data_IF_043091341946
#
_entry.id   IF_043091341946
#
_cell.length_a   1.000
_cell.length_b   1.000
_cell.length_c   1.000
_cell.angle_alpha   90.00
_cell.angle_beta   90.00
_cell.angle_gamma   90.00
#
_symmetry.space_group_name_H-M   'P 1'
#
loop_
_entity.id
_entity.type
_entity.pdbx_description
1 polymer ?
#
# COMPACT_ATOMS: atom_id res chain seq x y z
N UNK A 1 -21.16 -7.01 9.69
CA UNK A 1 -20.71 -7.50 10.73
C UNK A 1 -19.20 -8.20 10.45
N UNK A 2 -17.76 -7.92 11.59
CA UNK A 2 -16.94 -9.17 11.54
C UNK A 2 -17.33 -9.97 12.65
N UNK A 3 -17.24 -11.37 12.54
CA UNK A 3 -17.58 -12.42 13.66
C UNK A 3 -16.56 -11.99 14.65
N UNK A 4 -16.73 -12.13 16.48
CA UNK A 4 -16.20 -12.39 17.49
C UNK A 4 -14.98 -12.57 17.28
N UNK A 5 -14.09 -11.58 17.54
CA UNK A 5 -12.14 -12.16 17.42
C UNK A 5 -11.94 -12.00 16.13
N UNK A 6 -12.61 -11.22 14.92
CA UNK A 6 -12.05 -11.19 13.75
C UNK A 6 -11.10 -9.64 13.97
N UNK A 7 -10.12 -9.93 13.01
CA UNK A 7 -9.69 -8.95 12.93
C UNK A 7 -9.62 -8.27 11.53
N UNK A 8 -9.59 -6.83 11.10
CA UNK A 8 -9.56 -6.44 9.83
C UNK A 8 -8.62 -5.22 9.51
N UNK A 9 -7.49 -5.86 8.37
CA UNK A 9 -6.78 -4.37 8.17
C UNK A 9 -7.09 -3.65 6.74
N UNK A 10 -7.15 -2.51 6.58
CA UNK A 10 -7.55 -1.81 5.52
C UNK A 10 -7.65 -0.90 5.05
N UNK A 11 -7.10 0.11 4.26
CA UNK A 11 -7.54 1.19 3.94
C UNK A 11 -8.88 2.18 2.99
N UNK A 12 -9.46 2.98 3.44
CA UNK A 12 -10.17 3.60 2.75
C UNK A 12 -9.86 4.97 1.94
N UNK A 13 -10.25 5.24 1.10
CA UNK A 13 -10.24 6.37 0.44
C UNK A 13 -11.15 7.03 -0.79
N UNK A 14 -11.04 8.23 -0.36
CA UNK A 14 -11.66 8.89 -1.69
C UNK A 14 -10.69 9.90 -2.45
N UNK A 15 -11.00 10.15 -3.41
CA UNK A 15 -10.37 11.25 -4.54
C UNK A 15 -10.94 11.73 -5.04
N UNK A 16 -11.30 12.88 -4.44
CA UNK A 16 -11.70 14.42 -5.11
C UNK A 16 -10.85 14.94 -6.15
N UNK A 17 -11.32 14.65 -7.39
CA UNK A 17 -10.61 14.89 -8.62
C UNK A 17 -10.93 16.41 -9.42
N UNK A 18 -12.12 17.42 -8.53
CA UNK A 18 -12.26 18.69 -8.77
C UNK A 18 -11.14 19.60 -8.11
N UNK A 19 -10.49 18.92 -6.74
CA UNK A 19 -9.58 19.34 -6.41
C UNK A 19 -8.10 19.04 -6.52
N UNK A 20 -7.68 18.01 -6.76
CA UNK A 20 -6.70 17.17 -6.75
C UNK A 20 -6.52 16.67 -5.54
N UNK A 21 -7.34 16.45 -4.66
CA UNK A 21 -6.92 15.63 -3.13
C UNK A 21 -7.54 14.32 -2.71
N UNK A 22 -6.32 13.32 -2.51
CA UNK A 22 -6.76 12.12 -1.87
C UNK A 22 -7.18 11.94 -0.35
N UNK A 23 -7.95 11.94 0.44
CA UNK A 23 -8.62 11.42 1.55
C UNK A 23 -8.56 10.57 2.30
N UNK A 24 -7.92 9.81 3.38
CA UNK A 24 -7.56 8.23 3.33
C UNK A 24 -7.38 7.86 4.89
N UNK A 25 -8.14 7.22 5.35
CA UNK A 25 -8.22 6.54 6.57
C UNK A 25 -7.72 5.31 6.40
N UNK A 26 -6.24 4.90 7.26
CA UNK A 26 -5.73 3.61 7.20
C UNK A 26 -5.79 3.24 8.65
N UNK A 27 -6.18 1.77 8.50
CA UNK A 27 -6.68 1.10 9.32
C UNK A 27 -5.86 -1.06 9.79
N UNK A 28 -5.01 -0.25 9.89
CA UNK A 28 -3.53 -1.43 9.78
C UNK A 28 -2.90 -1.95 8.66
N UNK A 29 -2.97 -0.98 7.60
CA UNK A 29 -2.17 -1.63 6.55
C UNK A 29 -0.57 -0.59 6.37
N UNK A 30 0.33 -1.48 6.52
CA UNK A 30 1.48 -1.55 7.14
C UNK A 30 2.18 -0.28 6.42
N UNK A 31 1.99 0.06 5.01
CA UNK A 31 2.48 1.05 4.21
C UNK A 31 1.55 1.40 3.20
N UNK A 32 2.06 3.06 2.68
CA UNK A 32 1.28 3.31 1.65
C UNK A 32 2.31 4.32 1.46
N UNK A 33 2.78 3.96 -0.22
CA UNK A 33 3.70 4.50 -0.74
C UNK A 33 2.90 5.49 -1.98
N UNK A 34 3.82 7.01 -2.11
CA UNK A 34 3.58 7.79 -3.29
C UNK A 34 4.19 7.86 -4.28
N UNK A 35 4.40 7.63 -5.45
CA UNK A 35 5.41 8.74 -5.92
C UNK A 35 4.85 10.10 -6.81
N UNK A 36 6.01 10.74 -6.00
CA UNK A 36 5.59 12.44 -6.61
C UNK A 36 6.43 12.64 -7.67
N UNK A 37 5.96 13.20 -9.07
CA UNK A 37 6.59 13.58 -9.85
C UNK A 37 6.86 14.95 -9.83
N UNK A 38 6.55 15.64 -9.28
CA UNK A 38 7.51 16.78 -8.51
C UNK A 38 8.51 16.52 -8.00
N UNK A 39 9.14 15.59 -7.14
CA UNK A 39 10.12 15.52 -6.93
C UNK A 39 10.79 14.60 -7.00
N UNK A 40 10.24 13.70 -8.00
CA UNK A 40 10.91 12.35 -8.68
C UNK A 40 10.98 11.23 -7.68
N UNK A 41 10.62 11.18 -6.49
CA UNK A 41 10.30 10.15 -5.72
C UNK A 41 9.35 9.74 -4.79
N UNK A 42 9.66 8.43 -4.38
CA UNK A 42 8.40 7.82 -3.90
C UNK A 42 8.74 8.45 -2.26
N UNK A 43 7.48 8.62 -1.29
CA UNK A 43 7.50 9.00 -0.21
C UNK A 43 6.71 8.11 0.40
N UNK A 44 6.88 7.95 1.39
CA UNK A 44 5.97 6.43 2.57
C UNK A 44 4.94 7.75 3.47
N UNK A 45 3.50 7.27 3.01
CA UNK A 45 2.89 8.10 3.84
C UNK A 45 1.75 7.40 4.85
N UNK A 46 2.52 7.48 6.24
CA UNK A 46 2.29 6.90 7.40
C UNK A 46 0.57 7.25 7.83
N UNK A 47 -0.26 6.62 7.69
CA UNK A 47 -1.21 6.87 8.67
C UNK A 47 -0.94 5.59 9.82
N UNK A 48 -1.10 6.57 10.83
CA UNK A 48 -1.17 5.06 12.07
C UNK A 48 -3.08 5.09 12.01
N UNK A 49 -3.01 3.56 11.75
CA UNK A 49 -4.92 3.18 11.91
C UNK A 49 -4.28 2.52 12.76
N UNK A 50 -5.83 2.13 13.64
CA UNK A 50 -5.64 0.61 14.32
C UNK A 50 -6.32 -0.56 13.50
N UNK A 51 -5.98 -1.67 13.57
CA UNK A 51 -6.76 -2.72 13.30
C UNK A 51 -7.73 -2.94 13.42
N UNK A 52 -8.95 -3.05 12.70
CA UNK A 52 -9.85 -3.01 13.44
C UNK A 52 -10.45 -4.49 13.67
N UNK A 53 -11.42 -4.33 14.62
CA UNK A 53 -11.89 -5.54 15.29
C UNK A 53 -11.61 -5.65 16.97
N UNK A 54 -10.55 -5.24 17.04
CA UNK A 54 -9.36 -5.08 18.63
C UNK A 54 -10.44 -4.19 19.70
N UNK A 55 -11.34 -2.95 19.12
CA UNK A 55 -11.98 -2.36 20.23
C UNK A 55 -13.36 -2.23 20.04
N UNK A 56 -14.66 -1.99 20.68
CA UNK A 56 -15.60 -1.97 20.42
C UNK A 56 -15.94 -0.29 19.55
N UNK A 57 -14.96 0.91 20.02
CA UNK A 57 -15.59 1.46 19.40
C UNK A 57 -14.42 2.21 19.04
N UNK A 58 -13.85 2.55 17.65
CA UNK A 58 -12.94 3.10 17.19
C UNK A 58 -12.68 4.41 16.53
N UNK A 59 -13.58 5.12 16.56
CA UNK A 59 -14.48 6.32 16.25
C UNK A 59 -12.92 7.39 17.09
N UNK A 60 -12.73 7.52 18.22
CA UNK A 60 -12.19 8.07 18.73
C UNK A 60 -10.14 7.77 18.45
N UNK A 61 -9.83 7.21 17.46
CA UNK A 61 -8.87 6.37 17.16
C UNK A 61 -8.41 6.36 15.48
N UNK A 62 -9.72 6.74 14.82
CA UNK A 62 -9.48 7.14 13.32
C UNK A 62 -9.51 8.33 12.86
N UNK A 63 -8.06 8.72 12.54
CA UNK A 63 -7.86 10.10 11.93
C UNK A 63 -7.89 10.20 9.74
N UNK A 64 -8.72 11.16 9.38
CA UNK A 64 -9.10 11.17 8.41
C UNK A 64 -7.75 11.78 8.07
N UNK A 65 -6.59 11.82 7.05
CA UNK A 65 -5.58 12.11 6.49
C UNK A 65 -5.92 12.87 4.84
N UNK A 66 -5.02 13.82 4.72
CA UNK A 66 -5.07 14.33 3.03
C UNK A 66 -4.08 14.27 2.49
N UNK A 67 -3.96 13.93 1.20
CA UNK A 67 -2.75 13.68 0.30
C UNK A 67 -2.97 14.94 -1.05
N UNK A 68 -1.96 16.15 -1.68
CA UNK A 68 -2.63 16.40 -2.36
C UNK A 68 -2.07 15.90 -3.84
N UNK A 69 -2.44 15.18 -4.90
CA UNK A 69 -2.23 14.32 -6.00
C UNK A 69 -1.86 15.55 -7.43
N UNK A 70 -0.45 15.27 -7.82
CA UNK A 70 -0.74 15.86 -9.48
C UNK A 70 -1.23 14.58 -10.36
N UNK A 71 -0.91 15.14 -11.39
CA UNK A 71 -1.04 14.31 -12.84
C UNK A 71 -0.10 13.86 -12.88
N UNK A 72 0.63 12.32 -12.84
CA UNK A 72 1.11 11.12 -12.79
C UNK A 72 1.80 10.67 -11.77
N UNK A 73 0.80 11.17 -10.78
CA UNK A 73 1.53 10.19 -8.98
C UNK A 73 1.01 9.43 -9.27
N UNK A 74 1.86 8.37 -8.58
CA UNK A 74 1.12 6.92 -8.30
C UNK A 74 1.04 6.88 -6.62
N UNK A 75 -0.10 5.64 -6.62
CA UNK A 75 -0.28 5.22 -4.83
C UNK A 75 -0.77 4.10 -5.22
N UNK A 76 0.42 3.33 -4.25
CA UNK A 76 0.90 1.87 -3.91
C UNK A 76 0.70 1.86 -2.72
N UNK A 77 -0.25 0.79 -2.33
CA UNK A 77 -0.56 0.28 -0.99
C UNK A 77 -0.63 -1.33 -0.87
N UNK A 78 0.09 -1.78 0.13
CA UNK A 78 -0.01 -3.49 0.24
C UNK A 78 -0.11 -3.82 1.35
N UNK A 79 -0.59 -5.04 1.55
CA UNK A 79 -0.48 -6.03 3.25
C UNK A 79 0.91 -6.05 3.57
N UNK A 80 0.88 -6.39 4.91
CA UNK A 80 2.16 -7.05 5.28
C UNK A 80 2.89 -8.31 4.87
N UNK A 81 1.61 -9.62 4.29
CA UNK A 81 2.07 -10.06 3.49
C UNK A 81 3.48 -10.33 2.61
N UNK A 82 3.05 -9.21 1.62
CA UNK A 82 3.96 -8.63 0.78
C UNK A 82 5.24 -8.14 1.12
N UNK A 83 5.10 -7.53 2.11
CA UNK A 83 6.49 -7.24 3.31
C UNK A 83 7.56 -7.75 3.43
N UNK A 84 6.45 -8.61 4.09
CA UNK A 84 7.09 -9.92 5.97
C UNK A 84 7.32 -11.13 4.64
N UNK A 85 7.08 -11.47 3.28
CA UNK A 85 7.91 -12.75 2.91
C UNK A 85 9.01 -12.63 2.77
N UNK A 86 9.78 -13.87 2.31
CA UNK A 86 10.76 -14.24 2.70
C UNK A 86 11.84 -14.96 1.50
N UNK A 87 12.82 -14.52 1.67
CA UNK A 87 13.70 -15.33 0.57
C UNK A 87 13.99 -16.53 1.00
N UNK A 88 14.92 -17.64 0.36
CA UNK A 88 15.60 -18.49 0.39
C UNK A 88 16.88 -18.10 1.80
N UNK A 89 17.33 -17.48 2.31
CA UNK A 89 18.16 -16.66 3.05
C UNK A 89 17.64 -15.73 4.22
N UNK A 90 16.23 -15.95 4.14
CA UNK A 90 15.36 -15.17 5.51
C UNK A 90 15.18 -13.71 5.26
N UNK A 91 15.94 -13.39 4.14
CA UNK A 91 15.83 -11.99 4.06
C UNK A 91 13.90 -11.39 4.03
N UNK A 92 13.32 -10.68 4.52
CA UNK A 92 12.14 -10.15 4.02
C UNK A 92 12.45 -9.04 2.97
N UNK A 93 10.77 -8.99 2.47
CA UNK A 93 11.10 -8.35 0.69
C UNK A 93 11.22 -6.93 1.27
N UNK A 94 10.56 -6.37 2.26
CA UNK A 94 10.43 -4.79 2.97
C UNK A 94 10.26 -3.53 1.82
N UNK A 95 9.82 -2.73 2.24
CA UNK A 95 9.86 -1.40 1.98
C UNK A 95 10.42 -1.61 0.69
N UNK A 96 11.74 -1.03 1.03
CA UNK A 96 12.76 -0.63 -0.02
C UNK A 96 12.55 -1.06 -0.98
N UNK A 97 12.57 -2.34 -1.36
CA UNK A 97 12.19 -3.46 -2.99
C UNK A 97 10.95 -2.97 -3.44
N UNK A 98 9.59 -2.84 -2.42
CA UNK A 98 8.60 -2.00 -3.26
C UNK A 98 8.74 -0.11 -3.57
N UNK A 99 9.55 0.28 -3.09
CA UNK A 99 9.73 1.27 -3.76
C UNK A 99 10.89 1.39 -5.04
N UNK A 100 11.88 0.46 -5.02
CA UNK A 100 12.28 0.06 -5.96
C UNK A 100 11.57 -0.53 -6.77
N UNK A 101 10.52 -1.34 -7.03
CA UNK A 101 9.73 -1.59 -7.89
C UNK A 101 8.64 -0.54 -8.82
N UNK A 102 8.48 0.18 -7.80
CA UNK A 102 7.60 1.34 -8.49
C UNK A 102 8.44 2.40 -9.27
N UNK A 103 9.80 2.87 -8.86
CA UNK A 103 10.60 3.41 -9.78
C UNK A 103 11.24 2.94 -10.24
N UNK A 104 11.55 1.70 -10.74
CA UNK A 104 11.73 0.82 -11.96
C UNK A 104 10.37 0.92 -13.02
N UNK A 105 9.47 1.19 -12.49
CA UNK A 105 8.28 1.06 -13.68
C UNK A 105 7.19 1.92 -13.60
N UNK A 106 8.02 3.51 -13.80
CA UNK A 106 7.17 4.80 -13.54
C UNK A 106 6.00 5.03 -14.98
N UNK A 107 6.36 4.24 -16.08
CA UNK A 107 5.84 4.64 -17.29
C UNK A 107 4.75 3.64 -17.96
N UNK A 108 4.63 2.50 -16.81
CA UNK A 108 3.75 1.49 -17.20
C UNK A 108 2.51 1.80 -16.46
N UNK A 109 1.46 1.38 -17.02
CA UNK A 109 0.21 1.41 -16.81
C UNK A 109 0.45 1.06 -15.39
N UNK A 110 -0.80 1.07 -13.89
CA UNK A 110 -0.91 0.16 -12.98
C UNK A 110 -1.77 -0.81 -12.74
N UNK A 111 -1.57 -1.44 -13.92
CA UNK A 111 -1.95 -2.84 -13.68
C UNK A 111 -0.89 -3.91 -13.71
N UNK A 112 0.13 -3.12 -14.88
CA UNK A 112 1.76 -3.62 -14.72
C UNK A 112 1.96 -3.48 -13.75
N UNK A 113 2.15 -2.26 -12.85
CA UNK A 113 2.89 -2.37 -11.47
C UNK A 113 2.70 -3.33 -10.94
N UNK A 114 0.91 -3.43 -10.45
CA UNK A 114 0.96 -4.26 -9.65
C UNK A 114 1.10 -5.64 -9.87
N UNK A 115 1.24 -5.96 -11.15
CA UNK A 115 1.73 -7.09 -11.87
C UNK A 115 3.30 -7.31 -11.92
N UNK A 116 4.15 -6.26 -11.66
CA UNK A 116 5.55 -6.35 -11.14
C UNK A 116 5.78 -6.37 -9.93
N UNK A 117 4.95 -5.72 -9.04
CA UNK A 117 4.87 -6.39 -7.64
C UNK A 117 5.13 -7.99 -7.28
N UNK A 118 4.28 -8.14 -7.83
CA UNK A 118 3.88 -9.96 -7.60
C UNK A 118 4.93 -10.34 -8.64
N UNK A 119 5.44 -10.50 -9.33
CA UNK A 119 6.72 -11.09 -10.19
C UNK A 119 7.87 -10.74 -9.26
N UNK A 120 8.30 -9.62 -9.30
CA UNK A 120 9.30 -9.83 -8.21
C UNK A 120 9.19 -10.27 -6.81
N UNK A 121 8.05 -10.28 -6.26
CA UNK A 121 7.72 -10.92 -5.13
C UNK A 121 8.19 -12.60 -4.82
N UNK A 122 7.74 -13.15 -6.06
CA UNK A 122 7.65 -15.04 -6.66
C UNK A 122 8.61 -15.61 -6.87
N UNK A 123 10.14 -14.25 -7.06
CA UNK A 123 11.75 -14.40 -7.72
C UNK A 123 12.20 -14.07 -6.62
N UNK A 124 11.65 -13.51 -5.52
CA UNK A 124 12.56 -13.30 -4.78
C UNK A 124 12.27 -14.31 -3.72
N UNK A 125 11.09 -14.99 -3.46
CA UNK A 125 10.92 -16.00 -2.47
C UNK A 125 11.33 -17.36 -3.05
N UNK A 126 11.69 -17.24 -4.95
CA UNK A 126 12.20 -18.58 -5.11
C UNK A 126 10.94 -19.73 -5.27
N UNK A 127 9.50 -19.43 -4.53
CA UNK A 127 8.46 -20.46 -4.44
C UNK A 127 7.25 -19.34 -4.41
N UNK A 128 6.27 -20.54 -4.61
CA UNK A 128 4.80 -20.22 -4.71
C UNK A 128 4.46 -18.93 -3.16
N UNK A 129 3.56 -18.27 -3.23
CA UNK A 129 3.10 -17.77 -2.67
C UNK A 129 2.47 -18.18 -1.23
N UNK A 130 2.80 -18.51 -0.22
CA UNK A 130 1.96 -19.22 0.65
C UNK A 130 0.92 -18.31 1.57
N UNK A 131 1.67 -16.98 1.58
CA UNK A 131 1.06 -16.15 2.78
C UNK A 131 -0.44 -15.13 2.02
N UNK A 132 -1.27 -14.61 2.48
CA UNK A 132 -2.14 -13.32 2.12
C UNK A 132 -1.71 -12.29 1.62
N UNK A 133 -1.22 -11.72 0.51
CA UNK A 133 -0.82 -10.72 -0.29
C UNK A 133 -1.50 -9.84 -1.15
N UNK A 134 -1.48 -8.88 -1.00
CA UNK A 134 -2.45 -7.96 -1.68
C UNK A 134 -1.92 -6.87 -2.24
N UNK A 135 -1.71 -5.63 -3.39
CA UNK A 135 -1.47 -4.56 -3.74
C UNK A 135 -2.31 -4.12 -4.30
N UNK A 136 -2.46 -2.87 -3.76
CA UNK A 136 -3.25 -1.62 -4.65
C UNK A 136 -2.59 -0.55 -5.31
N UNK A 137 -2.70 -0.59 -6.48
CA UNK A 137 -1.56 0.40 -6.99
C UNK A 137 -2.76 1.54 -7.76
N UNK A 138 -2.73 2.69 -7.80
CA UNK A 138 -3.63 3.93 -8.28
C UNK A 138 -2.58 4.90 -9.62
N UNK A 139 -2.81 5.02 -10.72
CA UNK A 139 -1.91 5.86 -11.59
C UNK A 139 -2.80 7.25 -11.24
N UNK A 140 -2.43 8.21 -11.07
CA UNK A 140 -3.33 9.39 -11.19
C UNK A 140 -3.03 10.26 -12.45
N UNK A 141 -4.24 10.04 -13.42
CA UNK A 141 -4.40 10.57 -14.67
C UNK A 141 -4.88 11.97 -15.29
#
# INVERSE_FOLDING_TARGET
SLPKGSIFNGTFALVDFSNDVMYYINCGIPAIFVYTQSYNNVIEIQGRGHVLGFVRDIAPYISVRQIKLAKGDIVLSCTNGVLASRSLRGEAFGKARVQQVMLSNLTYPASRMAQFIYDNLVKFMSKEIEADVSALVIKYV
#
